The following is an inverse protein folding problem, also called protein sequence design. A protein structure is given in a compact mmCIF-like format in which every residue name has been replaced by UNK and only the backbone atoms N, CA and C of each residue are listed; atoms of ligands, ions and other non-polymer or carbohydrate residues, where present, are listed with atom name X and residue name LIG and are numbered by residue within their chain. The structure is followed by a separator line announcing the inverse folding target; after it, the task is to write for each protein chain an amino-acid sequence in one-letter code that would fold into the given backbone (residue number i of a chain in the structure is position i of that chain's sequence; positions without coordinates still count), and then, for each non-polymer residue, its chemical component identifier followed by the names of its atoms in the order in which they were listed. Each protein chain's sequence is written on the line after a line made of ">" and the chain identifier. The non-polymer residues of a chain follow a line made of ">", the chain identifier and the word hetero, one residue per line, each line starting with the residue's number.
data_IF_277740018430
#
_entry.id   IF_277740018430
#
_cell.length_a   1.000
_cell.length_b   1.000
_cell.length_c   1.000
_cell.angle_alpha   90.00
_cell.angle_beta   90.00
_cell.angle_gamma   90.00
#
_symmetry.space_group_name_H-M   'P 1'
#
loop_
_entity.id
_entity.type
_entity.pdbx_description
1 polymer ?
#
# COMPACT_ATOMS: atom_id res chain seq x y z
N UNK A 1 -28.00 3.95 -27.40
CA UNK A 1 -27.23 3.17 -26.78
C UNK A 1 -25.77 4.52 -25.72
N UNK A 2 -25.55 4.56 -24.85
CA UNK A 2 -24.72 6.48 -24.16
C UNK A 2 -23.94 5.99 -24.51
N UNK A 3 -22.92 6.98 -24.88
CA UNK A 3 -21.52 6.68 -25.17
C UNK A 3 -20.42 6.81 -23.92
N UNK A 4 -21.28 7.70 -22.73
CA UNK A 4 -20.60 7.91 -21.51
C UNK A 4 -20.34 6.67 -20.75
N UNK A 5 -20.84 5.39 -20.81
CA UNK A 5 -20.70 4.49 -20.42
C UNK A 5 -19.18 3.85 -20.35
N UNK A 6 -17.91 4.10 -19.34
CA UNK A 6 -17.13 2.94 -19.87
C UNK A 6 -17.43 1.61 -20.08
N UNK A 7 -17.04 1.15 -20.45
CA UNK A 7 -17.96 -0.17 -21.71
C UNK A 7 -16.92 -1.10 -20.81
N UNK A 8 -15.48 -1.02 -19.89
CA UNK A 8 -14.79 -1.39 -19.36
C UNK A 8 -14.30 -0.89 -18.06
N UNK A 9 -14.21 -1.88 -16.92
CA UNK A 9 -13.56 -1.23 -15.61
C UNK A 9 -13.11 -2.94 -14.85
N UNK A 10 -11.30 -2.04 -14.89
CA UNK A 10 -10.51 -3.44 -14.47
C UNK A 10 -10.10 -3.27 -13.35
N UNK A 11 -10.67 -4.12 -12.69
CA UNK A 11 -10.22 -4.52 -11.09
C UNK A 11 -9.79 -4.96 -10.86
N UNK A 12 -8.88 -5.32 -9.59
CA UNK A 12 -8.10 -6.32 -9.07
C UNK A 12 -9.01 -6.56 -7.80
N UNK A 13 -8.81 -8.36 -8.13
CA UNK A 13 -9.75 -9.09 -6.94
C UNK A 13 -8.85 -8.95 -6.07
N UNK A 14 -8.67 -8.69 -4.39
CA UNK A 14 -7.95 -8.90 -3.25
C UNK A 14 -9.05 -9.68 -2.32
N UNK A 15 -8.06 -10.55 -1.44
CA UNK A 15 -8.24 -10.87 -0.06
C UNK A 15 -8.17 -9.94 0.67
N UNK A 16 -9.38 -10.80 1.92
CA UNK A 16 -9.75 -9.66 3.22
C UNK A 16 -7.81 -9.46 3.85
N UNK A 17 -7.22 -10.82 3.97
CA UNK A 17 -5.70 -10.69 3.75
C UNK A 17 -4.80 -9.92 2.92
N UNK A 18 -4.91 -9.62 2.03
CA UNK A 18 -4.08 -9.41 0.74
C UNK A 18 -4.48 -7.65 0.87
N UNK A 19 -6.16 -6.97 1.78
CA UNK A 19 -6.10 -5.57 2.11
C UNK A 19 -5.02 -5.35 3.33
N UNK A 20 -5.41 -6.11 4.13
CA UNK A 20 -4.93 -5.55 5.66
C UNK A 20 -3.50 -5.54 5.50
N UNK A 21 -2.85 -6.40 5.02
CA UNK A 21 -1.37 -6.16 4.51
C UNK A 21 -0.48 -5.31 3.68
N UNK A 22 -1.82 -5.23 3.02
CA UNK A 22 -1.31 -3.49 2.29
C UNK A 22 -1.44 -2.06 2.82
N UNK A 23 -3.05 -2.07 4.11
CA UNK A 23 -2.89 -1.50 5.29
C UNK A 23 -1.40 -0.90 6.21
N UNK A 24 -1.28 -2.17 6.75
CA UNK A 24 0.21 -2.39 7.65
C UNK A 24 1.21 -1.96 6.84
N UNK A 25 1.42 -2.09 5.30
CA UNK A 25 2.82 -1.76 4.87
C UNK A 25 2.60 -0.02 4.59
N UNK A 26 0.99 0.23 4.04
CA UNK A 26 1.36 1.59 3.63
C UNK A 26 1.09 2.61 5.53
N UNK A 27 0.82 2.13 6.30
CA UNK A 27 0.90 2.54 7.82
C UNK A 27 2.31 2.98 8.29
N UNK A 28 3.78 1.57 7.73
CA UNK A 28 5.26 1.53 7.96
C UNK A 28 5.47 2.60 6.83
N UNK A 29 5.43 2.35 5.98
CA UNK A 29 5.69 3.47 4.98
C UNK A 29 5.39 5.11 5.19
N UNK A 30 3.92 5.53 6.09
CA UNK A 30 3.80 6.98 6.41
C UNK A 30 4.72 7.07 8.16
N UNK A 31 4.54 6.25 8.81
CA UNK A 31 5.23 6.68 9.74
C UNK A 31 6.84 6.81 9.40
N UNK A 32 7.07 6.14 8.51
CA UNK A 32 9.03 6.91 8.14
C UNK A 32 8.84 7.31 7.38
N UNK A 33 7.84 8.17 6.94
CA UNK A 33 8.15 9.27 5.84
C UNK A 33 8.15 10.64 7.19
N UNK A 34 7.34 10.47 7.76
CA UNK A 34 7.24 11.13 9.27
C UNK A 34 8.50 11.28 10.12
N UNK A 35 8.84 9.55 10.35
CA UNK A 35 10.11 10.00 10.73
C UNK A 35 11.26 10.41 10.47
N UNK A 36 11.53 10.58 8.97
CA UNK A 36 12.60 10.93 8.18
C UNK A 36 13.06 12.28 8.43
N UNK A 37 11.34 13.16 8.40
CA UNK A 37 11.05 14.89 9.14
C UNK A 37 11.77 15.18 10.27
N UNK A 38 11.21 14.02 11.24
CA UNK A 38 11.64 14.39 12.27
C UNK A 38 13.27 14.48 12.86
N UNK A 39 13.97 13.42 12.18
CA UNK A 39 15.39 13.15 12.33
C UNK A 39 16.45 13.19 11.57
N UNK A 40 15.70 14.05 10.43
CA UNK A 40 16.68 13.82 9.14
C UNK A 40 17.95 12.96 8.47
N UNK A 41 16.69 11.68 8.79
CA UNK A 41 17.35 10.70 8.16
C UNK A 41 16.85 10.16 7.06
N UNK A 42 17.87 9.47 5.59
CA UNK A 42 17.13 9.17 4.43
C UNK A 42 15.26 8.30 4.75
N UNK A 43 15.28 8.19 3.86
CA UNK A 43 13.89 7.87 3.68
C UNK A 43 13.95 6.01 4.43
N UNK A 44 14.70 5.84 3.41
CA UNK A 44 14.77 4.20 3.36
C UNK A 44 15.60 3.78 5.05
N UNK A 45 16.49 4.77 5.84
CA UNK A 45 16.51 4.25 7.52
C UNK A 45 15.85 4.82 8.47
N UNK A 46 14.96 5.84 7.69
CA UNK A 46 13.75 5.54 8.74
C UNK A 46 12.73 4.60 8.56
N UNK A 47 12.47 4.22 7.25
CA UNK A 47 11.57 2.92 7.12
C UNK A 47 12.39 1.70 8.02
N UNK A 48 13.70 1.72 7.31
CA UNK A 48 14.39 0.87 8.55
C UNK A 48 14.34 0.72 9.87
N UNK A 49 14.12 1.54 10.71
CA UNK A 49 13.96 1.87 11.61
C UNK A 49 12.24 1.66 12.18
N UNK A 50 11.52 2.01 11.40
CA UNK A 50 10.05 1.53 12.20
C UNK A 50 10.04 0.08 11.87
N UNK A 51 10.28 -0.47 10.82
CA UNK A 51 10.05 -1.90 10.41
C UNK A 51 11.05 -2.65 11.68
N UNK A 52 12.20 -2.46 12.21
CA UNK A 52 13.08 -3.14 13.43
C UNK A 52 12.01 -2.91 14.53
N UNK A 53 10.95 -2.00 14.68
CA UNK A 53 10.05 -1.84 15.78
C UNK A 53 8.62 -2.16 15.93
N UNK A 54 8.24 -2.71 14.51
CA UNK A 54 6.70 -2.76 14.36
C UNK A 54 6.53 -4.61 14.28
N UNK A 55 8.09 -4.96 13.16
CA UNK A 55 7.55 -6.43 12.56
C UNK A 55 8.90 -6.89 13.24
N UNK A 56 7.83 -7.68 14.80
CA UNK A 56 8.75 -8.67 14.51
C UNK A 56 8.95 -10.30 14.41
N UNK A 57 10.05 -10.35 13.27
CA UNK A 57 10.13 -11.23 12.53
C UNK A 57 10.29 -11.80 11.11
N UNK A 58 11.76 -12.05 10.87
CA UNK A 58 11.64 -12.68 9.46
C UNK A 58 12.20 -10.98 8.12
N UNK A 59 13.35 -11.51 8.01
CA UNK A 59 13.94 -10.81 6.77
C UNK A 59 13.50 -9.81 5.56
N UNK A 60 13.24 -8.79 5.99
CA UNK A 60 12.73 -7.53 5.63
C UNK A 60 14.25 -7.13 5.48
N UNK A 61 15.11 -7.61 3.74
CA UNK A 61 16.06 -7.18 3.02
C UNK A 61 16.34 -5.45 2.23
N UNK A 62 15.94 -4.93 3.42
CA UNK A 62 15.88 -3.28 2.68
C UNK A 62 17.69 -3.00 1.89
N UNK A 63 18.60 -3.73 2.72
CA UNK A 63 20.00 -3.69 2.81
C UNK A 63 19.99 -3.53 0.71
N UNK A 64 19.43 -3.62 -0.12
CA UNK A 64 19.96 -3.32 -1.30
C UNK A 64 18.31 -2.96 -1.83
N UNK A 65 17.28 -2.63 -1.50
CA UNK A 65 16.24 -2.46 -2.94
C UNK A 65 16.87 -0.40 -3.16
N UNK A 66 16.46 -0.75 -4.19
CA UNK A 66 16.49 0.74 -4.93
C UNK A 66 14.77 1.73 -4.62
N UNK A 67 13.99 0.78 -4.71
CA UNK A 67 12.49 1.22 -5.11
C UNK A 67 11.82 0.81 -3.64
N UNK A 68 10.44 1.13 -3.55
CA UNK A 68 9.78 0.70 -1.90
C UNK A 68 9.18 -0.57 -2.91
N UNK A 69 9.01 -0.39 -4.26
CA UNK A 69 8.19 -1.93 -5.06
C UNK A 69 9.63 -3.20 -4.58
N UNK A 70 10.54 -3.09 -4.69
CA UNK A 70 12.06 -3.86 -4.65
C UNK A 70 12.21 -4.16 -2.99
N UNK A 71 11.86 -3.56 -1.93
CA UNK A 71 11.90 -3.59 -1.02
C UNK A 71 12.16 -4.99 -0.06
N UNK A 72 10.66 -5.60 -0.78
CA UNK A 72 10.32 -7.07 0.09
C UNK A 72 8.60 -5.84 0.86
N UNK A 73 9.04 -5.17 1.40
CA UNK A 73 7.56 -4.56 1.89
C UNK A 73 6.33 -4.56 1.28
N UNK A 74 6.43 -4.68 0.31
CA UNK A 74 5.13 -4.44 -0.81
C UNK A 74 5.10 -5.43 -0.94
N UNK A 75 3.22 -5.62 -0.42
CA UNK A 75 2.47 -6.86 -1.07
C UNK A 75 3.00 -7.71 -2.31
N UNK A 76 3.49 -8.71 -2.29
CA UNK A 76 3.83 -9.54 -3.63
C UNK A 76 2.58 -9.17 -5.00
N UNK A 77 1.18 -9.36 -4.54
CA UNK A 77 0.52 -9.04 -5.64
C UNK A 77 1.19 -8.07 -6.38
N UNK A 78 0.70 -7.07 -5.59
CA UNK A 78 1.08 -5.42 -6.47
C UNK A 78 2.42 -5.68 -7.32
N UNK A 79 3.20 -6.09 -7.27
CA UNK A 79 4.51 -6.53 -7.93
C UNK A 79 4.26 -6.71 -8.78
N UNK A 80 3.24 -7.28 -9.37
CA UNK A 80 2.82 -8.56 -10.05
C UNK A 80 1.95 -7.30 -11.29
N UNK A 81 1.47 -6.57 -10.84
CA UNK A 81 0.65 -5.84 -11.35
C UNK A 81 1.35 -4.51 -12.54
N UNK A 82 0.76 -5.03 -13.97
CA UNK A 82 1.57 -3.59 -14.95
C UNK A 82 1.38 -2.32 -14.36
N UNK A 83 1.02 -2.08 -13.19
CA UNK A 83 1.10 -0.47 -12.58
C UNK A 83 2.18 0.16 -12.06
N UNK A 84 2.26 1.29 -12.22
CA UNK A 84 3.76 1.77 -11.95
C UNK A 84 3.07 3.55 -11.16
N UNK A 85 3.35 3.40 -10.09
CA UNK A 85 2.95 3.73 -8.89
C UNK A 85 3.96 5.00 -8.40
N UNK A 86 3.73 6.60 -8.31
CA UNK A 86 4.85 7.41 -7.69
C UNK A 86 5.59 6.77 -6.49
N UNK A 87 4.36 6.14 -5.34
CA UNK A 87 4.78 5.58 -4.31
C UNK A 87 5.61 4.05 -4.49
N UNK A 88 5.17 3.64 -5.48
CA UNK A 88 6.00 2.11 -5.63
C UNK A 88 7.31 2.07 -6.20
N UNK A 89 7.64 2.92 -7.10
CA UNK A 89 8.78 3.88 -7.55
C UNK A 89 9.90 4.40 -6.64
N UNK A 90 9.45 5.14 -5.58
CA UNK A 90 9.88 6.17 -4.67
C UNK A 90 10.99 4.99 -4.30
N UNK A 91 12.50 6.04 -4.08
CA UNK A 91 13.53 6.17 -3.83
C UNK A 91 14.52 7.29 -2.89
N UNK A 92 15.47 6.98 -2.62
CA UNK A 92 15.86 8.03 -1.50
C UNK A 92 16.16 9.19 -2.29
N UNK A 93 16.53 9.10 -3.38
CA UNK A 93 16.70 10.47 -4.36
C UNK A 93 15.45 11.14 -4.83
N UNK A 94 14.64 10.82 -5.01
CA UNK A 94 13.17 11.10 -5.52
C UNK A 94 12.61 11.77 -4.44
N UNK A 95 12.61 10.54 -3.50
CA UNK A 95 11.83 11.28 -1.93
C UNK A 95 12.54 12.70 -1.54
N UNK A 96 14.12 12.49 -1.78
CA UNK A 96 14.78 13.66 -1.23
C UNK A 96 14.71 15.00 -1.95
N UNK A 97 14.32 14.90 -3.45
CA UNK A 97 13.91 15.75 -4.66
C UNK A 97 12.46 16.56 -4.48
N UNK A 98 11.87 15.99 -3.31
CA UNK A 98 10.56 16.69 -2.98
C UNK A 98 10.85 17.52 -2.07
N UNK A 99 9.88 19.10 -2.68
CA UNK A 99 9.82 19.88 -2.07
C UNK A 99 8.88 19.39 -0.51
N UNK A 100 8.66 20.33 0.47
CA UNK A 100 7.99 20.11 1.92
C UNK A 100 6.27 20.09 1.38
N UNK A 101 5.83 20.97 0.32
CA UNK A 101 4.14 21.18 0.12
C UNK A 101 3.88 19.76 -0.82
N UNK A 102 5.41 19.02 -1.25
CA UNK A 102 4.92 17.75 -2.29
C UNK A 102 4.96 16.15 -1.52
N UNK A 103 6.23 16.64 -0.17
CA UNK A 103 6.04 15.93 0.87
C UNK A 103 4.66 15.59 1.91
N UNK A 104 3.65 16.60 2.01
CA UNK A 104 2.39 16.79 3.01
C UNK A 104 1.87 16.53 1.93
N UNK A 105 1.53 16.65 0.41
CA UNK A 105 0.76 15.89 -0.32
C UNK A 105 0.46 14.53 -0.81
N UNK A 106 2.10 13.92 -0.71
CA UNK A 106 1.70 12.24 -0.62
C UNK A 106 1.68 11.93 0.55
N UNK A 107 1.98 12.44 1.84
CA UNK A 107 1.14 12.14 3.51
C UNK A 107 -0.01 11.80 3.14
N UNK A 108 -0.94 13.12 2.93
CA UNK A 108 -2.31 13.56 2.59
C UNK A 108 -2.84 12.05 1.87
N UNK A 109 -2.22 11.67 0.60
CA UNK A 109 -2.80 11.00 -0.43
C UNK A 109 -2.77 9.38 0.38
N UNK A 110 -1.64 9.20 0.91
CA UNK A 110 -1.49 8.08 1.75
C UNK A 110 -2.17 7.43 2.57
N UNK A 111 -2.68 8.54 3.34
CA UNK A 111 -3.56 8.73 4.68
C UNK A 111 -5.06 8.62 4.41
N UNK A 112 -5.53 9.02 3.14
CA UNK A 112 -6.96 9.10 2.73
C UNK A 112 -6.99 7.70 1.59
N UNK A 113 -5.84 7.03 0.94
CA UNK A 113 -5.71 5.87 0.68
C UNK A 113 -6.23 3.96 2.12
N UNK A 114 -5.32 4.56 3.10
CA UNK A 114 -5.51 4.07 4.48
C UNK A 114 -6.73 3.90 4.81
N UNK A 115 -7.53 5.21 4.87
CA UNK A 115 -8.91 5.43 5.55
C UNK A 115 -9.80 4.87 4.78
N UNK A 116 -10.00 4.76 3.42
CA UNK A 116 -10.81 4.00 2.35
C UNK A 116 -10.49 2.35 2.21
N UNK A 117 -9.40 1.95 2.81
CA UNK A 117 -8.82 0.46 3.11
C UNK A 117 -9.46 0.15 4.04
N UNK A 118 -9.37 0.65 4.84
CA UNK A 118 -9.84 0.71 6.32
C UNK A 118 -11.75 0.55 6.26
N UNK A 119 -12.18 1.28 5.76
CA UNK A 119 -13.72 1.65 5.26
C UNK A 119 -14.48 -0.05 4.53
N UNK A 120 -13.47 -0.09 3.73
CA UNK A 120 -13.23 -1.67 3.11
C UNK A 120 -13.55 -2.83 3.76
N UNK A 121 -12.35 -2.58 4.57
CA UNK A 121 -11.55 -3.41 5.51
C UNK A 121 -12.82 -4.08 6.64
N UNK A 122 -13.36 -2.85 7.38
CA UNK A 122 -14.39 -2.99 8.31
C UNK A 122 -15.62 -3.40 8.11
N UNK A 123 -16.38 -3.25 6.61
CA UNK A 123 -17.48 -3.34 6.11
C UNK A 123 -17.86 -4.76 5.30
N UNK A 124 -18.07 -5.45 6.27
CA UNK A 124 -18.26 -6.69 6.14
C UNK A 124 -19.48 -7.34 4.65
N UNK A 125 -19.98 -6.62 4.34
CA UNK A 125 -21.00 -6.43 3.63
C UNK A 125 -20.38 -5.99 2.11
N UNK A 126 -19.47 -5.80 2.24
CA UNK A 126 -18.72 -5.46 0.76
C UNK A 126 -18.32 -6.66 0.23
N UNK A 127 -17.69 -7.81 1.22
CA UNK A 127 -17.10 -8.94 0.78
C UNK A 127 -17.80 -10.14 0.53
N UNK A 128 -17.22 -11.28 -0.63
CA UNK A 128 -17.95 -12.16 -1.71
C UNK A 128 -17.11 -13.48 -0.43
N UNK A 129 -17.27 -13.97 -0.31
CA UNK A 129 -16.97 -15.53 -0.06
C UNK A 129 -17.20 -16.11 -1.47
N UNK A 130 -15.72 -16.94 -1.82
CA UNK A 130 -15.32 -17.94 -2.74
C UNK A 130 -15.86 -18.88 -2.61
N UNK A 131 -15.97 -19.81 -1.60
CA UNK A 131 -16.27 -20.68 -0.87
C UNK A 131 -17.03 -20.86 0.56
N UNK A 132 -18.52 -20.98 0.54
CA UNK A 132 -19.33 -21.02 1.56
C UNK A 132 -19.54 -22.26 2.65
N UNK A 133 -18.60 -23.13 2.29
CA UNK A 133 -18.16 -24.18 3.47
C UNK A 133 -16.91 -23.56 4.13
N UNK A 134 -16.29 -22.07 3.76
CA UNK A 134 -15.18 -21.95 4.58
C UNK A 134 -15.75 -20.70 5.28
N UNK A 135 -15.57 -20.99 6.52
CA UNK A 135 -16.11 -19.94 7.88
C UNK A 135 -14.99 -19.08 7.64
N UNK A 136 -13.83 -18.84 7.27
CA UNK A 136 -13.03 -17.90 7.75
C UNK A 136 -13.33 -17.05 6.42
N UNK A 137 -13.54 -15.93 7.01
CA UNK A 137 -13.75 -14.43 6.23
C UNK A 137 -12.72 -14.08 5.60
N UNK A 138 -11.00 -14.00 6.13
CA UNK A 138 -9.96 -13.99 5.45
C UNK A 138 -9.79 -14.01 4.26
N UNK A 139 -10.56 -15.06 3.52
CA UNK A 139 -10.48 -15.45 1.87
C UNK A 139 -11.49 -14.73 1.32
N UNK A 140 -12.54 -14.39 2.01
CA UNK A 140 -13.29 -13.28 1.24
C UNK A 140 -12.73 -12.64 0.64
N UNK A 141 -13.18 -11.76 -0.96
CA UNK A 141 -12.55 -11.13 -1.82
C UNK A 141 -13.62 -10.31 -2.01
N UNK A 142 -12.83 -8.87 -2.40
CA UNK A 142 -13.63 -7.89 -2.78
C UNK A 142 -12.76 -7.25 -4.24
N UNK A 143 -13.33 -6.80 -5.09
CA UNK A 143 -12.92 -5.91 -6.15
C UNK A 143 -12.73 -4.80 -6.37
N UNK A 144 -11.10 -4.82 -6.07
CA UNK A 144 -10.89 -2.96 -5.70
C UNK A 144 -10.55 -2.49 -7.00
N UNK A 145 -11.17 -1.45 -7.39
CA UNK A 145 -10.54 -0.36 -8.43
C UNK A 145 -9.05 -0.09 -8.87
N UNK A 146 -8.60 -0.08 -9.78
CA UNK A 146 -7.56 0.18 -10.25
C UNK A 146 -6.63 1.32 -9.85
N UNK A 147 -7.85 2.37 -10.40
CA UNK A 147 -7.19 3.62 -9.73
C UNK A 147 -7.39 3.89 -8.33
N UNK A 148 -8.14 3.26 -7.30
CA UNK A 148 -8.03 3.50 -5.83
C UNK A 148 -6.38 2.97 -5.40
N UNK A 149 -5.54 2.30 -6.13
CA UNK A 149 -4.48 1.24 -5.81
C UNK A 149 -3.03 2.33 -5.27
N UNK A 150 -2.47 2.12 -4.51
CA UNK A 150 -1.50 3.58 -4.13
C UNK A 150 -0.59 4.02 -5.32
#
# INVERSE_FOLDING_TARGET
>A
LNPRIKSLQVRVLLTKRDLNDLIVTLEVVLEAMQQSKLTSLQFFDALQGVITQTVKGDKITLVTAQKLAESGLMPNWINSLPYKSKLLEMNNESFAALSAEKRANLEHEIEAKLQFYREINENTDLWTKLDERNDNDIDSVYPLNLDTLP
#
